data_IF_754177054345
#
_entry.id   IF_754177054345
#
_cell.length_a   1.000
_cell.length_b   1.000
_cell.length_c   1.000
_cell.angle_alpha   90.00
_cell.angle_beta   90.00
_cell.angle_gamma   90.00
#
_symmetry.space_group_name_H-M   'P 1'
#
loop_
_entity.id
_entity.type
_entity.pdbx_description
1 polymer ?
#
# COMPACT_ATOMS: atom_id res chain seq x y z
N UNK A 1 21.08 7.96 -14.00
CA UNK A 1 21.89 7.86 -12.85
C UNK A 1 20.59 7.28 -11.64
N UNK A 2 20.42 5.80 -12.18
CA UNK A 2 18.92 5.44 -11.32
C UNK A 2 19.31 4.99 -9.72
N UNK A 3 18.90 6.05 -9.04
CA UNK A 3 18.64 5.81 -7.22
C UNK A 3 18.03 4.44 -7.53
N UNK A 4 18.83 3.45 -6.64
CA UNK A 4 18.15 2.35 -6.13
C UNK A 4 17.24 2.51 -4.89
N UNK A 5 15.77 3.12 -5.56
CA UNK A 5 14.80 2.97 -4.90
C UNK A 5 14.51 2.10 -4.09
N UNK A 6 14.45 2.14 -2.33
CA UNK A 6 14.02 0.92 -1.48
C UNK A 6 12.77 0.73 -1.13
N UNK A 7 11.81 0.07 -1.25
CA UNK A 7 11.04 -0.54 -0.42
C UNK A 7 10.94 -1.68 0.56
N UNK A 8 10.54 -1.14 1.42
CA UNK A 8 10.71 -2.23 3.36
C UNK A 8 8.76 -2.22 3.25
N UNK A 9 8.37 -3.90 2.53
CA UNK A 9 7.42 -4.27 3.63
C UNK A 9 7.04 -4.57 5.11
N UNK A 10 6.33 -3.93 5.79
CA UNK A 10 6.10 -3.58 7.53
C UNK A 10 5.19 -4.74 7.76
N UNK A 11 3.73 -5.12 6.77
CA UNK A 11 3.17 -6.01 6.32
C UNK A 11 2.05 -5.86 5.54
N UNK A 12 1.39 -7.08 5.52
CA UNK A 12 -0.34 -7.04 4.76
C UNK A 12 -1.06 -8.06 5.69
N UNK A 13 -2.08 -6.90 6.06
CA UNK A 13 -2.93 -7.67 7.02
C UNK A 13 -4.18 -6.96 6.54
N UNK A 14 -5.27 -8.35 6.95
CA UNK A 14 -6.78 -8.45 7.29
C UNK A 14 -7.34 -7.09 8.00
N UNK A 15 -8.38 -6.72 6.53
CA UNK A 15 -8.68 -5.81 7.31
C UNK A 15 -10.42 -5.85 7.17
N UNK A 16 -10.95 -6.21 6.52
CA UNK A 16 -11.92 -6.88 6.31
C UNK A 16 -12.19 -7.99 5.15
N UNK A 17 -13.32 -8.67 4.98
CA UNK A 17 -13.98 -9.74 4.16
C UNK A 17 -13.19 -9.76 2.64
N UNK A 18 -12.22 -9.83 2.15
CA UNK A 18 -11.88 -9.79 0.77
C UNK A 18 -10.78 -8.40 0.56
N UNK A 19 -10.58 -8.06 1.81
CA UNK A 19 -9.95 -6.89 1.81
C UNK A 19 -8.17 -6.91 2.52
N UNK A 20 -7.17 -6.35 2.19
CA UNK A 20 -6.22 -6.18 2.76
C UNK A 20 -5.43 -5.37 2.77
N UNK A 21 -5.11 -4.39 4.18
CA UNK A 21 -4.07 -3.16 4.43
C UNK A 21 -2.91 -3.65 4.18
N UNK A 22 -2.38 -3.20 3.03
CA UNK A 22 -0.95 -2.94 2.90
C UNK A 22 -0.26 -2.17 3.38
N UNK A 23 1.36 -2.44 4.43
CA UNK A 23 1.81 -1.17 5.41
C UNK A 23 2.93 -1.39 4.69
N UNK A 24 4.16 -0.41 3.85
CA UNK A 24 5.58 -0.34 3.53
C UNK A 24 5.93 1.05 3.80
N UNK A 25 7.00 0.88 3.59
CA UNK A 25 7.83 2.24 3.34
C UNK A 25 8.63 1.89 2.21
N UNK A 26 8.70 3.67 1.68
CA UNK A 26 9.59 3.59 0.21
C UNK A 26 10.63 4.65 0.36
N UNK A 27 11.84 4.98 0.12
CA UNK A 27 12.73 5.49 -0.22
C UNK A 27 13.08 6.69 -0.88
N UNK A 28 11.07 7.25 -1.39
CA UNK A 28 10.67 7.81 -2.04
C UNK A 28 10.04 9.15 -1.99
N UNK A 29 10.04 10.50 -2.78
CA UNK A 29 8.74 11.63 -1.70
C UNK A 29 7.44 10.84 -2.29
N UNK A 30 6.52 11.39 -1.00
CA UNK A 30 5.29 11.06 -1.34
C UNK A 30 4.13 11.21 -2.76
N UNK A 31 5.02 12.65 -3.16
CA UNK A 31 4.25 12.54 -4.28
C UNK A 31 4.61 12.44 -5.88
N UNK A 32 6.18 11.81 -5.47
CA UNK A 32 6.27 10.82 -6.80
C UNK A 32 6.09 9.54 -7.22
N UNK A 33 5.25 8.91 -6.06
CA UNK A 33 5.03 7.11 -5.84
C UNK A 33 3.81 7.28 -6.97
N UNK A 34 4.34 6.36 -7.68
CA UNK A 34 3.60 6.35 -8.94
C UNK A 34 2.53 4.86 -8.46
N UNK A 35 1.17 4.99 -8.17
CA UNK A 35 0.57 4.08 -7.97
C UNK A 35 -0.28 2.69 -8.91
N UNK A 36 -0.53 4.19 -10.00
CA UNK A 36 -0.62 3.17 -11.08
C UNK A 36 0.04 2.06 -11.87
N UNK A 37 1.61 1.96 -11.22
CA UNK A 37 2.20 0.99 -11.47
C UNK A 37 2.47 -0.11 -10.68
N UNK A 38 1.77 0.08 -9.39
CA UNK A 38 1.08 -1.32 -8.49
C UNK A 38 -0.10 -1.97 -9.14
N UNK A 39 0.33 -3.15 -8.78
CA UNK A 39 -0.71 -4.44 -9.81
C UNK A 39 -1.06 -5.61 -9.09
N UNK A 40 -2.28 -6.24 -8.73
CA UNK A 40 -1.75 -7.54 -8.11
C UNK A 40 -1.64 -8.51 -10.00
N UNK A 41 -0.76 -9.50 -9.82
CA UNK A 41 -0.08 -9.89 -11.10
C UNK A 41 -1.31 -11.38 -10.60
N UNK A 42 -1.78 -11.38 -11.64
CA UNK A 42 -3.10 -12.43 -12.00
C UNK A 42 -2.64 -13.06 -13.47
N UNK A 43 -2.38 -14.89 -13.25
CA UNK A 43 -1.62 -15.21 -14.65
C UNK A 43 -3.06 -14.95 -15.84
N UNK A 44 -2.49 -14.34 -16.97
CA UNK A 44 -3.64 -14.62 -18.25
C UNK A 44 -4.27 -13.03 -17.83
N UNK A 45 -4.28 -12.08 -16.94
CA UNK A 45 -4.81 -10.86 -16.79
C UNK A 45 -3.93 -10.00 -17.34
N UNK A 46 -4.36 -8.61 -18.20
CA UNK A 46 -3.54 -7.72 -18.04
C UNK A 46 -3.40 -6.91 -17.39
N UNK A 47 -2.26 -6.02 -17.31
CA UNK A 47 -2.28 -5.33 -15.96
C UNK A 47 -3.34 -4.32 -16.37
N UNK A 48 -4.00 -3.65 -17.13
CA UNK A 48 -4.95 -2.38 -17.53
C UNK A 48 -6.03 -3.02 -16.66
N UNK A 49 -6.17 -4.37 -16.55
CA UNK A 49 -7.68 -5.00 -15.92
C UNK A 49 -7.11 -5.46 -14.34
N UNK A 50 -6.20 -5.89 -14.21
CA UNK A 50 -5.23 -6.10 -12.86
C UNK A 50 -5.69 -5.16 -11.94
N UNK A 51 -5.93 -4.89 -10.57
CA UNK A 51 -6.26 -4.10 -9.42
C UNK A 51 -5.16 -3.21 -8.85
N UNK A 52 -5.41 -2.41 -8.76
CA UNK A 52 -4.31 -1.70 -8.18
C UNK A 52 -4.65 -1.09 -6.76
N UNK A 53 -3.73 -0.54 -5.95
CA UNK A 53 -4.31 0.44 -4.63
C UNK A 53 -5.20 1.18 -4.69
N UNK A 54 -5.66 1.18 -3.46
CA UNK A 54 -7.50 2.01 -3.12
C UNK A 54 -6.92 2.73 -2.21
N UNK A 55 -7.55 3.66 -2.10
CA UNK A 55 -7.24 5.00 -0.87
C UNK A 55 -5.74 4.86 -0.19
N UNK A 56 -5.00 5.21 -0.47
CA UNK A 56 -3.63 5.02 -0.75
C UNK A 56 -3.55 6.38 0.52
N UNK A 57 -2.99 6.33 1.63
CA UNK A 57 -2.70 6.89 2.79
C UNK A 57 -1.19 7.34 3.76
N UNK A 58 -1.10 8.14 3.66
CA UNK A 58 0.33 8.43 4.09
C UNK A 58 0.51 8.35 5.78
N UNK A 59 2.05 8.13 6.06
CA UNK A 59 1.31 7.42 8.16
C UNK A 59 3.03 8.86 8.14
N UNK A 60 2.82 9.17 9.20
CA UNK A 60 4.44 9.58 10.05
C UNK A 60 5.18 8.34 9.76
N UNK A 61 6.70 8.51 10.15
CA UNK A 61 7.82 7.55 10.06
C UNK A 61 7.42 6.69 11.19
N UNK A 62 6.91 6.79 12.04
CA UNK A 62 6.66 5.62 13.39
C UNK A 62 5.61 5.11 12.80
N UNK A 63 4.33 5.43 11.92
CA UNK A 63 3.24 4.50 11.87
C UNK A 63 1.91 4.84 12.41
N UNK A 64 2.15 5.70 13.48
CA UNK A 64 1.55 5.44 14.37
C UNK A 64 0.49 7.04 14.28
N UNK A 65 0.71 8.14 13.34
CA UNK A 65 -0.22 9.30 13.10
C UNK A 65 -0.79 8.78 11.16
N UNK A 66 -1.45 9.30 10.65
CA UNK A 66 -2.23 9.53 9.60
C UNK A 66 -1.20 11.06 9.27
N UNK A 67 -0.72 11.71 7.93
CA UNK A 67 -0.48 12.69 7.69
C UNK A 67 -0.59 12.77 6.40
N UNK A 68 -1.59 12.25 5.71
CA UNK A 68 -2.32 12.51 4.35
C UNK A 68 -4.20 12.34 5.16
N UNK A 69 -4.98 13.33 4.30
CA UNK A 69 -6.61 12.61 4.21
C UNK A 69 -6.69 11.60 3.88
N UNK A 70 -7.88 11.03 3.79
CA UNK A 70 -8.46 9.90 3.26
C UNK A 70 -8.38 9.12 1.57
N UNK A 71 -7.73 10.56 0.66
CA UNK A 71 -7.69 10.28 -1.10
C UNK A 71 -5.52 10.61 -0.97
N UNK A 72 -4.83 10.55 0.23
CA UNK A 72 -3.81 10.26 0.07
C UNK A 72 -3.42 11.81 -0.12
N UNK A 73 -4.14 12.95 0.42
CA UNK A 73 -3.32 14.36 -0.04
C UNK A 73 -3.00 14.86 0.97
N UNK A 74 -1.64 15.72 0.99
CA UNK A 74 -0.82 15.86 2.31
C UNK A 74 -0.55 17.32 2.39
N UNK A 75 -0.43 18.21 3.34
CA UNK A 75 0.49 19.75 3.21
C UNK A 75 1.80 19.68 2.66
N UNK A 76 2.29 18.98 3.03
CA UNK A 76 4.09 18.92 3.02
C UNK A 76 4.41 17.04 2.32
N UNK A 77 5.08 17.09 1.38
CA UNK A 77 5.82 15.99 1.02
C UNK A 77 6.53 15.08 1.94
N UNK A 78 6.94 13.98 1.90
CA UNK A 78 8.12 13.47 3.07
C UNK A 78 8.73 12.38 2.01
N UNK A 79 9.75 12.00 2.49
CA UNK A 79 10.50 11.01 2.19
C UNK A 79 11.77 10.36 3.88
N UNK A 80 11.43 9.50 3.71
CA UNK A 80 11.07 8.39 3.17
C UNK A 80 9.92 8.47 3.45
N UNK A 81 8.62 7.34 2.52
CA UNK A 81 7.73 7.89 2.48
C UNK A 81 6.76 6.26 3.27
N UNK A 82 6.32 6.49 4.09
CA UNK A 82 5.61 5.21 4.88
C UNK A 82 4.30 5.46 4.53
N UNK A 83 3.05 4.61 4.10
CA UNK A 83 2.01 4.67 3.50
C UNK A 83 1.65 3.25 3.30
N UNK A 84 -0.11 3.30 3.86
CA UNK A 84 -0.93 2.57 3.58
C UNK A 84 -1.78 2.42 2.32
N UNK A 85 -2.26 1.18 1.97
CA UNK A 85 -3.09 1.21 0.41
C UNK A 85 -4.05 -0.28 0.78
N UNK A 86 -5.15 -0.12 0.51
CA UNK A 86 -6.29 -1.40 0.12
C UNK A 86 -6.05 -1.95 -0.59
N UNK A 87 -5.83 -3.63 -0.61
CA UNK A 87 -5.95 -4.66 -1.91
C UNK A 87 -7.22 -5.58 -2.06
N UNK A 88 -7.91 -5.61 -2.76
CA UNK A 88 -9.40 -6.81 -3.00
C UNK A 88 -8.72 -8.09 -3.37
N UNK A 89 -9.52 -8.95 -2.97
CA UNK A 89 -9.10 -10.66 -2.97
C UNK A 89 -8.11 -11.19 -3.48
N UNK A 90 -6.38 -10.36 -2.39
CA UNK A 90 -5.42 -10.73 -2.36
C UNK A 90 -5.27 -12.36 -1.31
N UNK A 91 -4.65 -12.53 -1.45
CA UNK A 91 -4.42 -14.25 -0.86
C UNK A 91 -3.50 -14.68 -0.51
N UNK A 92 -2.69 -15.66 0.38
CA UNK A 92 -1.67 -16.01 0.50
C UNK A 92 -0.95 -16.52 -0.98
N UNK A 93 0.41 -16.39 -1.27
CA UNK A 93 0.57 -16.83 -2.07
C UNK A 93 0.40 -15.63 -3.94
N UNK A 94 -0.47 -14.66 -3.33
CA UNK A 94 -0.52 -13.21 -4.24
C UNK A 94 1.02 -12.91 -4.62
N UNK A 95 1.18 -12.03 -5.42
CA UNK A 95 2.25 -11.02 -5.66
C UNK A 95 1.88 -9.87 -5.98
N UNK A 96 2.15 -8.94 -5.70
CA UNK A 96 1.79 -7.56 -5.90
C UNK A 96 3.42 -7.07 -6.56
N UNK A 97 3.20 -6.70 -7.65
CA UNK A 97 4.11 -5.96 -9.01
C UNK A 97 3.94 -4.38 -8.42
N UNK A 98 5.39 -3.77 -8.07
CA UNK A 98 5.91 -2.27 -8.00
C UNK A 98 6.68 -2.02 -9.19
N UNK A 99 6.88 -0.95 -9.40
CA UNK A 99 8.29 0.16 -9.56
C UNK A 99 9.70 -0.22 -8.60
N UNK A 100 9.30 -0.78 -7.53
CA UNK A 100 10.66 -0.72 -6.16
C UNK A 100 11.08 -2.59 -6.05
N UNK A 101 10.58 -3.23 -6.95
CA UNK A 101 10.04 -4.91 -6.78
C UNK A 101 9.18 -5.69 -5.91
N UNK A 102 8.88 -6.93 -6.16
CA UNK A 102 7.59 -7.99 -6.40
C UNK A 102 7.50 -7.73 -4.64
N UNK A 103 6.46 -7.77 -4.27
CA UNK A 103 5.70 -7.91 -2.69
C UNK A 103 4.97 -9.64 -2.89
N UNK A 104 5.81 -10.28 -2.10
CA UNK A 104 5.09 -11.95 -2.08
C UNK A 104 4.19 -11.46 -0.61
N UNK A 105 3.16 -12.17 -1.19
CA UNK A 105 2.43 -12.59 0.19
C UNK A 105 1.81 -13.60 0.92
N UNK A 106 3.19 -13.82 1.92
CA UNK A 106 3.99 -15.13 1.92
C UNK A 106 2.52 -15.54 3.01
N UNK A 107 2.42 -14.14 3.93
CA UNK A 107 1.15 -14.27 5.17
C UNK A 107 0.45 -13.15 5.35
N UNK A 108 -0.78 -13.35 5.64
CA UNK A 108 -1.83 -12.58 5.67
C UNK A 108 -1.84 -12.40 7.91
N UNK A 109 -1.31 -10.96 8.31
CA UNK A 109 -0.89 -11.18 9.59
C UNK A 109 -2.45 -10.19 10.41
N UNK A 110 -2.87 -10.54 11.70
CA UNK A 110 -3.89 -9.43 11.98
C UNK A 110 -3.32 -7.89 12.15
N UNK A 111 -4.78 -7.19 11.55
CA UNK A 111 -4.23 -5.91 11.55
C UNK A 111 -4.26 -4.93 12.88
N UNK A 112 -2.99 -4.46 12.99
CA UNK A 112 -2.37 -3.74 14.56
C UNK A 112 -3.36 -3.02 14.83
N UNK A 113 -3.66 -2.83 16.39
CA UNK A 113 -4.90 -1.64 16.72
C UNK A 113 -4.26 -0.40 15.92
N UNK A 114 -3.29 0.03 16.85
CA UNK A 114 -2.62 1.31 16.24
C UNK A 114 -3.06 1.63 14.54
N UNK A 115 -2.65 0.68 13.55
CA UNK A 115 -3.66 1.27 12.19
C UNK A 115 -5.31 1.10 12.38
N UNK A 116 -5.87 0.72 12.92
CA UNK A 116 -7.33 0.36 13.05
C UNK A 116 -7.88 1.67 13.41
N UNK A 117 -6.88 2.29 14.40
CA UNK A 117 -7.69 3.66 14.60
C UNK A 117 -7.18 4.96 14.10
N UNK A 118 -6.09 4.76 12.94
CA UNK A 118 -5.69 6.30 11.94
C UNK A 118 -5.57 5.95 10.68
N UNK A 119 -6.02 4.69 10.35
CA UNK A 119 -6.50 4.48 8.71
C UNK A 119 -8.35 4.31 8.92
N UNK A 120 -8.80 5.22 7.61
CA UNK A 120 -10.20 4.90 7.48
C UNK A 120 -10.14 4.62 5.82
N UNK A 121 -11.04 4.18 5.71
CA UNK A 121 -11.69 3.20 4.29
C UNK A 121 -13.25 4.11 3.93
N UNK A 122 -13.39 4.26 2.72
CA UNK A 122 -14.33 4.79 1.81
C UNK A 122 -14.63 3.58 1.00
N UNK A 123 -16.96 3.15 1.73
CA UNK A 123 -16.84 2.27 0.77
C UNK A 123 -17.80 2.91 -0.59
N UNK A 124 -17.00 2.10 -1.63
CA UNK A 124 -17.99 2.44 -2.98
C UNK A 124 -19.03 1.83 -3.11
N UNK A 125 -20.33 2.50 -3.01
CA UNK A 125 -21.27 1.89 -3.40
C UNK A 125 -22.17 1.33 -5.05
#
# INVERSE_FOLDING_TARGET
>A
MFENKDMNILGVYEFDKDKVLVELTIDELSTEIRFNEFYLYEKNIKQIESQSPYLEQFLDKNGLNRISDIYGNMEQAVKPSRLVFFMFFVSEGSLIKTPYGDISVDKIKRLPERLRNIIEFEHVE
#
